data_IF_493959397051
#
_entry.id   IF_493959397051
#
_cell.length_a   1.000
_cell.length_b   1.000
_cell.length_c   1.000
_cell.angle_alpha   90.00
_cell.angle_beta   90.00
_cell.angle_gamma   90.00
#
_symmetry.space_group_name_H-M   'P 1'
#
loop_
_entity.id
_entity.type
_entity.pdbx_description
1 polymer ?
#
# COMPACT_ATOMS: atom_id res chain seq x y z
N UNK A 1 2.81 6.56 1.58
CA UNK A 1 1.24 7.23 0.81
C UNK A 1 -0.04 6.78 1.55
N UNK A 2 -0.53 5.56 1.76
CA UNK A 2 -1.45 5.02 1.97
C UNK A 2 -1.38 5.13 4.11
N UNK A 3 -0.58 4.43 4.21
CA UNK A 3 -0.15 4.40 5.94
C UNK A 3 -0.44 5.44 6.29
N UNK A 4 0.32 6.66 5.55
CA UNK A 4 0.22 8.20 6.02
C UNK A 4 -0.94 9.36 5.91
N UNK A 5 -1.99 8.91 4.85
CA UNK A 5 -2.58 9.64 4.25
C UNK A 5 -4.00 9.48 4.86
N UNK A 6 -4.47 7.62 4.99
CA UNK A 6 -5.35 7.27 5.10
C UNK A 6 -5.23 5.94 6.41
N UNK A 7 -4.17 6.64 6.94
CA UNK A 7 -4.05 5.06 8.16
C UNK A 7 -4.20 3.58 7.76
N UNK A 8 -4.29 3.04 6.48
CA UNK A 8 -4.12 1.84 6.32
C UNK A 8 -2.43 1.48 5.84
N UNK A 9 -2.46 0.24 6.32
CA UNK A 9 -1.02 -0.53 6.62
C UNK A 9 -1.55 -1.42 5.53
N UNK A 10 -0.50 -2.00 4.73
CA UNK A 10 -0.37 -2.55 3.83
C UNK A 10 1.02 -3.38 3.84
N UNK A 11 0.90 -5.23 3.77
CA UNK A 11 2.12 -6.05 3.91
C UNK A 11 3.23 -5.88 3.19
N UNK A 12 4.19 -6.40 2.90
CA UNK A 12 5.55 -5.99 2.57
C UNK A 12 5.35 -7.05 1.05
N UNK A 13 4.48 -7.66 1.13
CA UNK A 13 4.63 -9.11 0.38
C UNK A 13 3.32 -9.41 -0.77
N UNK A 14 2.26 -9.54 -0.06
CA UNK A 14 1.09 -8.95 -1.08
C UNK A 14 0.05 -7.75 -1.35
N UNK A 15 -0.43 -6.89 -0.34
CA UNK A 15 -1.46 -6.07 -0.66
C UNK A 15 -0.62 -5.13 -1.07
N UNK A 16 0.42 -4.56 -0.64
CA UNK A 16 1.38 -3.37 -1.01
C UNK A 16 1.11 -3.11 -2.83
N UNK A 17 2.19 -4.55 -2.95
CA UNK A 17 2.29 -4.81 -4.79
C UNK A 17 0.96 -4.21 -5.08
N UNK A 18 -0.19 -4.92 -5.50
CA UNK A 18 -1.57 -4.58 -5.92
C UNK A 18 -1.80 -2.94 -5.54
N UNK A 19 -1.80 -2.31 -4.40
CA UNK A 19 -1.54 -1.14 -4.60
C UNK A 19 -0.75 0.17 -4.92
N UNK A 20 0.52 -0.77 -5.71
CA UNK A 20 1.86 -0.49 -5.80
C UNK A 20 1.16 0.05 -7.65
N UNK A 21 0.92 -1.13 -7.97
CA UNK A 21 0.48 -1.27 -9.31
C UNK A 21 -0.58 -0.54 -9.59
N UNK A 22 -1.45 -0.70 -9.13
CA UNK A 22 -2.82 0.10 -9.00
C UNK A 22 -2.41 1.89 -8.96
N UNK A 23 -1.40 2.68 -8.57
CA UNK A 23 -0.91 3.67 -8.38
C UNK A 23 -0.53 3.72 -9.86
N UNK A 24 0.45 2.98 -10.05
CA UNK A 24 1.27 3.05 -11.33
C UNK A 24 0.13 3.23 -12.61
N UNK A 25 -0.86 2.31 -12.30
CA UNK A 25 -1.97 2.36 -13.41
C UNK A 25 -2.55 3.15 -13.71
N UNK A 26 -2.83 4.52 -12.32
CA UNK A 26 -3.15 5.75 -12.75
C UNK A 26 -2.46 6.76 -13.42
N UNK A 27 -1.23 6.77 -12.50
CA UNK A 27 -0.15 7.12 -12.89
C UNK A 27 -0.18 7.47 -14.89
N UNK A 28 0.36 6.49 -15.12
CA UNK A 28 0.05 6.21 -16.46
C UNK A 28 -1.22 6.04 -17.81
N UNK A 29 -2.35 6.33 -16.54
CA UNK A 29 -3.43 6.77 -17.14
C UNK A 29 -4.37 5.50 -17.92
N UNK A 30 -3.98 4.42 -17.34
CA UNK A 30 -4.86 2.85 -17.76
C UNK A 30 -5.83 2.91 -16.57
N UNK A 31 -5.88 3.45 -15.79
CA UNK A 31 -6.93 4.06 -14.90
C UNK A 31 -7.41 5.32 -15.11
N UNK A 32 -8.40 6.08 -15.65
CA UNK A 32 -8.37 7.62 -15.37
C UNK A 32 -8.64 8.03 -13.74
N UNK A 33 -7.88 9.29 -13.74
CA UNK A 33 -7.72 9.64 -12.22
C UNK A 33 -8.96 9.85 -11.58
N UNK A 34 -10.04 10.57 -12.19
CA UNK A 34 -11.80 10.47 -11.84
C UNK A 34 -12.43 9.10 -12.00
N UNK A 35 -12.22 8.20 -12.09
CA UNK A 35 -12.81 6.76 -12.69
C UNK A 35 -13.01 6.02 -10.88
N UNK A 36 -14.05 5.99 -10.38
CA UNK A 36 -14.40 5.29 -9.61
C UNK A 36 -13.78 4.04 -8.96
N UNK A 37 -12.75 3.39 -8.20
CA UNK A 37 -11.93 2.39 -8.20
C UNK A 37 -12.38 1.64 -7.24
N UNK A 38 -12.79 0.69 -6.65
CA UNK A 38 -12.83 -0.34 -5.55
C UNK A 38 -11.55 -1.38 -5.29
N UNK A 39 -10.64 -0.94 -4.27
CA UNK A 39 -9.55 -1.91 -4.25
C UNK A 39 -10.02 -3.01 -3.09
N UNK A 40 -9.76 -4.10 -3.42
CA UNK A 40 -9.72 -4.99 -2.13
C UNK A 40 -8.31 -5.07 -1.39
N UNK A 41 -9.05 -4.94 0.19
CA UNK A 41 -7.47 -5.11 0.73
C UNK A 41 -7.74 -6.36 1.15
N UNK A 42 -6.77 -7.45 0.97
CA UNK A 42 -7.38 -8.82 1.43
C UNK A 42 -6.19 -9.30 2.17
N UNK A 43 -5.63 -7.64 3.30
CA UNK A 43 -5.11 -8.68 4.48
C UNK A 43 -3.87 -8.40 4.37
N UNK A 44 -3.40 -9.14 5.36
CA UNK A 44 -1.65 -9.34 5.30
C UNK A 44 -1.00 -9.28 6.84
N UNK A 45 -1.68 -8.02 7.18
CA UNK A 45 -1.09 -6.89 8.45
C UNK A 45 -0.21 -7.73 9.69
N UNK A 46 -0.74 -9.40 9.97
CA UNK A 46 0.37 -9.83 10.87
C UNK A 46 1.68 -10.26 10.02
N UNK A 47 2.05 -9.69 8.73
CA UNK A 47 3.48 -10.19 8.23
C UNK A 47 4.56 -9.05 8.59
N UNK A 48 3.74 -7.94 8.85
CA UNK A 48 4.19 -6.78 9.00
C UNK A 48 5.19 -6.69 10.22
N UNK A 49 5.01 -7.83 11.58
CA UNK A 49 5.53 -7.85 12.39
C UNK A 49 6.98 -8.30 12.63
N UNK A 50 7.04 -8.99 11.03
CA UNK A 50 8.27 -10.17 10.69
C UNK A 50 8.99 -9.20 10.36
N UNK A 51 8.26 -7.75 9.70
CA UNK A 51 8.98 -6.78 8.99
C UNK A 51 10.37 -5.25 9.51
N UNK A 52 9.27 -5.25 11.00
CA UNK A 52 9.48 -4.27 11.84
C UNK A 52 10.54 -3.54 11.58
N UNK A 53 11.68 -4.22 11.76
CA UNK A 53 13.30 -3.26 11.60
C UNK A 53 13.35 -2.77 10.99
N UNK A 54 13.11 -2.94 9.40
CA UNK A 54 12.90 -2.57 8.11
C UNK A 54 12.18 -1.44 7.98
N UNK A 55 10.95 -1.64 8.64
CA UNK A 55 9.71 -0.20 8.63
C UNK A 55 10.13 0.26 9.23
N UNK A 56 10.96 0.45 10.72
CA UNK A 56 11.04 1.18 11.32
C UNK A 56 12.60 2.03 10.88
N UNK A 57 13.45 1.37 10.04
CA UNK A 57 14.52 2.41 9.24
C UNK A 57 14.18 2.79 8.19
N UNK A 58 13.23 2.89 7.87
CA UNK A 58 12.43 3.37 6.48
C UNK A 58 11.43 4.97 7.12
N UNK A 59 11.93 5.32 8.55
CA UNK A 59 10.77 6.36 9.08
C UNK A 59 9.36 5.95 8.77
N UNK A 60 8.99 4.57 9.11
CA UNK A 60 7.51 4.55 8.97
C UNK A 60 7.04 4.19 10.65
N UNK A 61 8.01 4.20 11.61
CA UNK A 61 7.48 4.45 13.06
C UNK A 61 8.45 5.09 13.83
N UNK A 62 8.54 6.43 13.21
CA UNK A 62 9.02 7.47 14.03
C UNK A 62 8.33 8.72 13.35
#
# INVERSE_FOLDING_TARGET
>A
LLARTEGILLDPVYTSKGMAALIADIHSGKVAADQPVVFLHTGGAPALFGYADALAQEGLLA
#
